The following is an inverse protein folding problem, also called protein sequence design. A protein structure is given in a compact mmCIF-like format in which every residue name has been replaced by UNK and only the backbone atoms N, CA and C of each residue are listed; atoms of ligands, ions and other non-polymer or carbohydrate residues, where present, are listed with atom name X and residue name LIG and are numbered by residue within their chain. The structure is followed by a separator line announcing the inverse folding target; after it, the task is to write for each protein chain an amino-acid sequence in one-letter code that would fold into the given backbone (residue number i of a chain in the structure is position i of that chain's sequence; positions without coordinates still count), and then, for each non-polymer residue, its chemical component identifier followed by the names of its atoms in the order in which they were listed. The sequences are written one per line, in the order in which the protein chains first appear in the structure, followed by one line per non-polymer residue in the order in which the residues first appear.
data_IF_537978899823
#
_entry.id   IF_537978899823
#
_cell.length_a   1.000
_cell.length_b   1.000
_cell.length_c   1.000
_cell.angle_alpha   90.00
_cell.angle_beta   90.00
_cell.angle_gamma   90.00
#
_symmetry.space_group_name_H-M   'P 1'
#
loop_
_entity.id
_entity.type
_entity.pdbx_description
1 polymer ?
#
# COMPACT_ATOMS: atom_id res chain seq x y z
N UNK A 1 17.59 -9.45 15.43
CA UNK A 1 16.67 -9.10 14.44
C UNK A 1 16.21 -9.76 13.75
N UNK A 2 15.03 -10.04 12.70
CA UNK A 2 14.76 -11.07 11.98
C UNK A 2 15.34 -10.86 10.87
N UNK A 3 16.05 -10.42 10.76
CA UNK A 3 17.28 -10.40 9.01
C UNK A 3 18.37 -11.28 9.61
N UNK A 4 18.57 -11.70 10.53
CA UNK A 4 19.74 -11.96 10.62
C UNK A 4 19.72 -13.63 10.63
N UNK A 5 18.23 -14.03 10.99
CA UNK A 5 18.19 -15.38 10.41
C UNK A 5 17.85 -16.03 9.18
N UNK A 6 18.39 -16.64 8.95
CA UNK A 6 18.27 -17.81 7.44
C UNK A 6 16.94 -18.44 7.90
N UNK A 7 15.64 -18.04 6.81
CA UNK A 7 14.33 -18.75 6.81
C UNK A 7 14.36 -19.92 5.62
N UNK A 8 15.10 -21.23 5.91
CA UNK A 8 15.17 -21.85 5.26
C UNK A 8 13.88 -23.22 5.41
N UNK A 9 13.20 -23.34 4.32
CA UNK A 9 11.90 -23.88 3.99
C UNK A 9 10.72 -23.57 4.57
N UNK A 10 10.71 -21.90 4.34
CA UNK A 10 9.40 -21.03 5.01
C UNK A 10 8.41 -21.52 3.68
N UNK A 11 7.10 -21.57 4.20
CA UNK A 11 6.05 -21.11 3.63
C UNK A 11 5.52 -19.82 3.65
N UNK A 12 6.10 -19.32 3.05
CA UNK A 12 5.82 -17.50 3.05
C UNK A 12 4.46 -17.12 2.78
N UNK A 13 3.65 -18.03 1.81
CA UNK A 13 2.08 -18.09 1.40
C UNK A 13 1.12 -17.74 3.00
N UNK A 14 1.55 -18.52 3.99
CA UNK A 14 0.84 -18.40 5.47
C UNK A 14 0.99 -16.78 5.37
N UNK A 15 1.83 -16.31 5.34
CA UNK A 15 1.39 -14.83 5.99
C UNK A 15 0.86 -13.63 4.71
N UNK A 16 0.68 -14.41 3.55
CA UNK A 16 -0.47 -13.71 2.90
C UNK A 16 -1.42 -14.59 2.64
N UNK A 17 -3.30 -14.51 3.17
CA UNK A 17 -4.10 -15.17 2.35
C UNK A 17 -5.33 -14.49 1.89
N UNK A 18 -5.98 -14.51 0.82
CA UNK A 18 -7.17 -14.08 0.06
C UNK A 18 -8.12 -14.47 1.27
N UNK A 19 -8.97 -13.66 1.83
CA UNK A 19 -10.24 -13.91 2.68
C UNK A 19 -11.34 -13.93 1.67
N UNK A 20 -12.64 -14.50 2.33
CA UNK A 20 -13.36 -15.19 1.70
C UNK A 20 -14.52 -13.76 1.61
N UNK A 21 -14.32 -12.57 2.42
CA UNK A 21 -15.10 -11.60 2.57
C UNK A 21 -14.06 -9.87 2.12
N UNK A 22 -14.72 -8.79 1.94
CA UNK A 22 -14.07 -7.64 2.59
C UNK A 22 -14.30 -7.73 3.80
N UNK A 23 -13.35 -6.74 4.44
CA UNK A 23 -12.54 -6.37 6.00
C UNK A 23 -14.13 -6.28 6.78
N UNK A 24 -14.78 -7.07 7.56
CA UNK A 24 -15.67 -6.63 8.25
C UNK A 24 -15.89 -5.95 9.13
N UNK A 25 -14.59 -4.89 9.53
CA UNK A 25 -14.46 -3.84 10.41
C UNK A 25 -15.18 -2.74 9.16
N UNK A 26 -14.86 -2.80 8.37
CA UNK A 26 -14.91 -1.37 7.45
C UNK A 26 -16.32 -1.85 6.70
N UNK A 27 -17.16 -3.34 6.08
CA UNK A 27 -17.85 -3.21 5.17
C UNK A 27 -18.88 -4.38 5.93
N UNK A 28 -20.07 -4.01 5.25
CA UNK A 28 -21.16 -5.65 5.81
C UNK A 28 -21.51 -5.87 4.34
N UNK A 29 -21.44 -6.68 4.02
CA UNK A 29 -21.53 -7.75 2.65
C UNK A 29 -20.56 -6.46 1.73
N UNK A 30 -21.10 -5.65 1.06
CA UNK A 30 -21.01 -4.93 -0.30
C UNK A 30 -21.24 -3.33 0.10
N UNK A 31 -21.45 -3.24 1.20
CA UNK A 31 -22.05 -2.11 1.99
C UNK A 31 -20.82 -1.00 2.85
N UNK A 32 -20.08 -0.42 2.93
CA UNK A 32 -19.49 0.47 3.09
C UNK A 32 -20.14 0.50 4.80
N UNK A 33 -19.54 0.61 5.82
CA UNK A 33 -20.69 0.99 6.98
C UNK A 33 -20.61 2.34 7.02
N UNK A 34 -21.51 2.67 7.64
CA UNK A 34 -21.37 4.55 7.72
C UNK A 34 -21.04 5.34 8.21
N UNK A 35 -20.04 4.82 9.88
CA UNK A 35 -19.13 5.12 11.02
C UNK A 35 -18.07 5.09 10.04
N UNK A 36 -17.63 4.06 9.04
CA UNK A 36 -16.41 4.21 8.65
C UNK A 36 -16.53 5.40 7.06
N UNK A 37 -17.74 5.55 6.38
CA UNK A 37 -17.87 6.52 5.52
C UNK A 37 -17.62 7.98 6.61
N UNK A 38 -18.40 8.15 7.16
CA UNK A 38 -18.20 9.68 7.91
C UNK A 38 -17.05 9.83 8.16
N UNK A 39 -16.29 8.74 8.90
CA UNK A 39 -15.29 9.35 9.25
C UNK A 39 -13.92 9.48 8.38
N UNK A 40 -13.99 9.04 6.90
CA UNK A 40 -13.51 8.79 5.92
C UNK A 40 -13.28 10.31 5.37
N UNK A 41 -14.90 10.72 5.04
CA UNK A 41 -15.54 12.17 4.80
C UNK A 41 -15.06 13.31 5.68
N UNK A 42 -15.17 12.81 6.66
CA UNK A 42 -14.24 13.98 7.91
C UNK A 42 -13.06 14.29 7.83
N UNK A 43 -12.19 12.94 7.92
CA UNK A 43 -10.57 13.20 7.39
C UNK A 43 -10.29 14.07 5.78
N UNK A 44 -11.06 14.02 5.25
CA UNK A 44 -10.87 14.30 3.69
C UNK A 44 -11.32 15.96 3.62
N UNK A 45 -12.45 16.20 4.32
CA UNK A 45 -13.59 17.64 3.90
C UNK A 45 -12.19 18.46 5.21
N UNK A 46 -11.62 18.35 5.82
CA UNK A 46 -10.95 18.68 6.79
C UNK A 46 -9.77 19.13 6.02
N UNK A 47 -9.09 18.04 4.72
CA UNK A 47 -7.65 18.13 4.22
C UNK A 47 -7.97 19.04 2.73
N UNK A 48 -9.08 18.63 2.16
CA UNK A 48 -10.24 19.86 1.37
C UNK A 48 -10.39 21.53 1.95
N UNK A 49 -11.18 21.35 2.95
CA UNK A 49 -11.29 22.87 3.44
C UNK A 49 -9.84 23.69 3.48
N UNK A 50 -8.76 22.85 4.36
CA UNK A 50 -7.42 23.47 4.43
C UNK A 50 -6.52 23.63 3.57
N UNK A 51 -6.79 23.39 2.36
CA UNK A 51 -6.37 23.16 0.65
C UNK A 51 -6.92 24.41 -0.21
N UNK A 52 -8.35 24.41 -0.20
CA UNK A 52 -9.22 25.48 -0.68
C UNK A 52 -9.01 24.67 -1.60
N UNK A 53 -9.43 23.45 -1.58
CA UNK A 53 -10.27 22.69 -3.08
C UNK A 53 -10.90 22.09 -3.49
N UNK A 54 -12.33 22.75 -2.65
CA UNK A 54 -13.70 22.31 -3.24
C UNK A 54 -14.28 22.65 -4.49
N UNK A 55 -13.79 23.34 -5.19
CA UNK A 55 -14.18 23.66 -6.33
C UNK A 55 -13.63 22.54 -7.62
N UNK A 56 -12.47 22.07 -7.20
CA UNK A 56 -11.96 20.94 -7.72
C UNK A 56 -12.15 19.68 -7.45
N UNK A 57 -12.94 19.45 -6.23
CA UNK A 57 -12.91 18.01 -6.20
C UNK A 57 -14.25 17.72 -6.94
N UNK A 58 -14.25 16.29 -7.34
CA UNK A 58 -15.59 15.98 -8.05
C UNK A 58 -15.88 14.47 -7.46
N UNK A 59 -15.20 13.82 -6.74
CA UNK A 59 -15.95 12.42 -5.63
C UNK A 59 -14.49 12.06 -4.89
N UNK A 60 -14.80 11.34 -4.36
CA UNK A 60 -13.98 10.71 -3.18
C UNK A 60 -13.95 9.19 -3.18
N UNK A 61 -13.01 8.53 -2.93
CA UNK A 61 -13.22 7.36 -3.30
C UNK A 61 -12.48 6.10 -2.24
N UNK A 62 -12.35 5.23 -2.35
CA UNK A 62 -11.63 4.17 -1.61
C UNK A 62 -11.02 2.92 -2.73
N UNK A 63 -9.79 2.74 -2.55
CA UNK A 63 -9.26 1.93 -3.53
C UNK A 63 -8.50 0.95 -2.80
N UNK A 64 -7.47 0.17 -3.59
CA UNK A 64 -6.71 -0.63 -2.71
C UNK A 64 -7.19 -1.51 -2.01
N UNK A 65 -6.11 -2.39 -1.56
CA UNK A 65 -6.82 -3.92 -0.81
C UNK A 65 -7.81 -3.63 0.22
N UNK A 66 -8.24 -2.42 0.58
CA UNK A 66 -9.33 -2.63 1.88
C UNK A 66 -10.64 -2.40 1.20
N UNK A 67 -10.65 -2.29 -0.14
CA UNK A 67 -12.08 -1.97 -1.68
C UNK A 67 -11.74 -3.81 -1.57
N UNK A 68 -10.53 -4.64 -1.41
CA UNK A 68 -10.78 -5.92 -2.14
C UNK A 68 -10.67 -7.19 -1.07
N UNK A 69 -10.29 -8.07 -1.23
CA UNK A 69 -10.20 -9.67 -0.45
C UNK A 69 -8.85 -9.83 0.06
N UNK A 70 -7.97 -9.00 -0.67
CA UNK A 70 -6.62 -9.20 -0.34
C UNK A 70 -5.60 -8.30 0.72
N UNK A 71 -6.65 -7.90 1.24
CA UNK A 71 -6.31 -7.23 2.67
C UNK A 71 -5.64 -7.73 3.53
N UNK A 72 -4.86 -7.19 4.66
CA UNK A 72 -3.72 -7.88 5.51
C UNK A 72 -4.45 -6.76 6.73
N UNK A 73 -3.50 -7.07 7.76
CA UNK A 73 -3.67 -6.24 9.10
C UNK A 73 -2.57 -4.98 8.99
N UNK A 74 -1.86 -4.97 7.90
CA UNK A 74 -1.39 -4.07 7.44
C UNK A 74 -1.44 -3.30 6.33
N UNK A 75 -2.20 -3.80 5.93
CA UNK A 75 -2.79 -3.01 4.52
C UNK A 75 -3.18 -1.32 4.75
N UNK A 76 -3.39 -0.23 3.98
CA UNK A 76 -3.36 0.87 4.01
C UNK A 76 -5.02 1.21 3.92
N UNK A 77 -5.84 2.41 4.58
CA UNK A 77 -6.84 3.18 4.07
C UNK A 77 -6.29 3.80 2.46
N UNK A 78 -6.58 3.06 1.56
CA UNK A 78 -6.36 4.55 0.44
C UNK A 78 -7.31 5.07 0.04
N UNK A 79 -7.33 6.95 0.85
CA UNK A 79 -8.45 7.02 -0.32
C UNK A 79 -7.79 8.15 -0.99
N UNK A 80 -8.73 8.68 -1.96
CA UNK A 80 -8.27 9.04 -3.40
C UNK A 80 -9.51 10.59 -3.23
N UNK A 81 -8.57 11.63 -3.92
CA UNK A 81 -9.46 12.89 -3.74
C UNK A 81 -9.66 12.45 -5.62
N UNK A 82 -10.66 12.40 -5.84
CA UNK A 82 -11.15 12.94 -7.61
C UNK A 82 -11.08 13.71 -7.75
N UNK A 83 -9.67 14.75 -8.42
CA UNK A 83 -10.13 15.60 -9.05
C UNK A 83 -11.15 15.97 -10.52
N UNK A 84 -10.97 17.55 -10.45
CA UNK A 84 -11.72 17.43 -12.17
C UNK A 84 -10.52 18.44 -12.86
N UNK A 85 -9.52 18.13 -12.74
CA UNK A 85 -8.13 18.92 -13.36
C UNK A 85 -7.51 17.54 -14.29
N UNK A 86 -6.50 18.25 -15.05
CA UNK A 86 -5.43 17.49 -15.62
C UNK A 86 -4.54 17.03 -14.65
N UNK A 87 -3.61 16.12 -15.12
CA UNK A 87 -2.87 15.44 -14.13
C UNK A 87 -1.74 16.37 -14.44
N UNK A 88 -0.87 16.94 -15.32
CA UNK A 88 -0.25 17.46 -15.91
C UNK A 88 -0.47 19.44 -14.97
N UNK A 89 -1.46 19.41 -14.52
CA UNK A 89 -1.96 21.22 -13.72
C UNK A 89 -1.15 21.13 -12.56
N UNK A 90 -0.49 22.54 -12.30
CA UNK A 90 -0.50 22.86 -11.45
C UNK A 90 -0.97 22.43 -10.15
N UNK A 91 -2.36 22.54 -10.48
CA UNK A 91 -3.37 22.20 -8.80
C UNK A 91 -3.16 20.88 -8.35
N UNK A 92 -3.04 20.04 -9.57
CA UNK A 92 -2.94 18.37 -9.48
C UNK A 92 -1.46 17.91 -9.12
N UNK A 93 -0.01 18.74 -9.07
CA UNK A 93 0.92 18.71 -8.77
C UNK A 93 0.67 19.61 -6.82
N UNK A 94 0.13 20.80 -6.99
CA UNK A 94 0.06 21.05 -5.24
C UNK A 94 -0.60 19.89 -4.57
N UNK A 95 -1.72 19.78 -4.79
CA UNK A 95 -2.30 18.88 -4.21
C UNK A 95 -1.85 17.16 -4.11
N UNK A 96 -1.10 16.56 -4.90
CA UNK A 96 0.04 15.72 -4.64
C UNK A 96 1.40 15.73 -4.33
N UNK A 97 1.60 17.46 -3.91
CA UNK A 97 2.53 17.67 -2.57
C UNK A 97 1.81 17.85 -1.48
N UNK A 98 0.63 18.32 -1.42
CA UNK A 98 -0.18 18.36 -0.06
C UNK A 98 -0.62 17.08 0.75
N UNK A 99 -1.12 16.10 -0.02
CA UNK A 99 -1.13 14.87 -0.22
C UNK A 99 -0.23 14.18 0.94
N UNK A 100 1.39 14.47 0.02
CA UNK A 100 2.12 13.68 0.70
C UNK A 100 3.04 14.40 2.10
N UNK A 101 2.53 14.88 1.87
CA UNK A 101 2.79 16.12 3.53
C UNK A 101 1.79 15.52 4.50
N UNK A 102 0.85 15.66 4.09
CA UNK A 102 -0.43 14.92 5.26
C UNK A 102 0.07 13.81 5.40
N UNK A 103 0.32 12.85 4.53
CA UNK A 103 0.76 11.49 4.59
C UNK A 103 1.48 11.57 5.77
N UNK A 104 2.60 12.29 5.41
CA UNK A 104 3.59 12.10 6.54
C UNK A 104 4.06 12.71 7.86
N UNK A 105 3.00 13.80 8.04
CA UNK A 105 3.13 14.56 8.96
C UNK A 105 1.87 13.85 10.21
N UNK A 106 1.02 13.24 8.93
CA UNK A 106 -0.80 12.80 9.78
C UNK A 106 -0.35 11.26 10.16
N UNK A 107 -0.77 10.89 11.48
CA UNK A 107 -0.85 9.93 11.81
C UNK A 107 -2.12 9.42 12.41
N UNK A 108 -3.22 8.91 11.14
CA UNK A 108 -4.63 9.00 11.17
C UNK A 108 -5.05 7.47 11.18
N UNK A 109 -5.86 6.58 11.98
CA UNK A 109 -6.41 5.31 11.82
C UNK A 109 -7.25 4.98 11.60
N UNK A 110 -7.96 4.38 11.06
CA UNK A 110 -9.49 3.62 10.97
C UNK A 110 -8.99 2.01 11.16
N UNK A 111 -9.58 1.49 12.74
CA UNK A 111 -9.18 0.35 13.09
C UNK A 111 -8.09 0.20 12.78
N UNK A 112 -6.95 0.28 13.28
CA UNK A 112 -5.89 0.36 13.44
C UNK A 112 -5.40 0.23 11.82
N UNK A 113 -5.64 0.73 11.10
CA UNK A 113 -5.13 0.98 9.22
C UNK A 113 -5.11 2.47 9.57
N UNK A 114 -4.15 2.62 8.90
CA UNK A 114 -3.36 4.00 8.51
C UNK A 114 -4.04 4.72 7.15
N UNK A 115 -4.70 6.12 7.32
CA UNK A 115 -5.29 6.26 6.51
C UNK A 115 -4.33 7.20 5.43
N UNK A 116 -4.52 7.00 4.43
CA UNK A 116 -3.45 7.14 3.32
C UNK A 116 -4.37 8.57 2.05
N UNK A 117 -4.11 9.66 1.83
CA UNK A 117 -4.94 10.82 0.99
C UNK A 117 -3.79 10.76 -0.18
N UNK A 118 -4.26 10.61 -1.40
CA UNK A 118 -3.97 10.64 -2.90
C UNK A 118 -4.56 11.18 -3.70
N UNK A 119 -4.17 12.47 -4.82
CA UNK A 119 -5.00 12.83 -5.50
C UNK A 119 -5.16 11.94 -7.06
N UNK A 120 -6.62 12.12 -7.41
CA UNK A 120 -6.42 11.23 -8.56
C UNK A 120 -7.44 12.31 -9.74
N UNK A 121 -7.33 11.89 -11.07
CA UNK A 121 -7.95 12.52 -12.31
C UNK A 121 -9.21 11.70 -12.08
N UNK A 122 -10.26 12.21 -12.99
CA UNK A 122 -11.75 11.68 -13.51
C UNK A 122 -11.29 10.08 -14.29
N UNK A 123 -10.14 10.06 -15.00
CA UNK A 123 -10.15 9.36 -15.96
C UNK A 123 -9.53 7.50 -15.21
N UNK A 124 -9.15 8.01 -13.79
CA UNK A 124 -8.43 7.23 -12.61
C UNK A 124 -7.39 6.28 -13.63
N UNK A 125 -6.44 6.83 -14.05
CA UNK A 125 -5.74 6.54 -15.48
C UNK A 125 -4.63 5.97 -14.44
N UNK A 126 -4.21 5.96 -13.47
CA UNK A 126 -2.98 5.34 -12.74
C UNK A 126 -3.39 3.75 -11.41
N UNK A 127 -4.58 3.32 -12.13
CA UNK A 127 -5.62 1.97 -11.28
C UNK A 127 -5.57 1.15 -12.36
N UNK A 128 -4.77 -0.41 -12.00
CA UNK A 128 -5.50 -1.38 -12.63
C UNK A 128 -6.72 -1.66 -13.10
N UNK A 129 -6.69 -2.22 -13.98
CA UNK A 129 -7.65 -2.64 -15.02
C UNK A 129 -9.02 -3.17 -14.05
N UNK A 130 -8.10 -3.80 -13.07
CA UNK A 130 -9.36 -5.40 -11.73
C UNK A 130 -9.33 -4.41 -10.67
N UNK A 131 -8.62 -2.85 -10.54
CA UNK A 131 -8.79 -2.28 -8.76
C UNK A 131 -9.80 -2.25 -8.46
N UNK A 132 -10.63 -2.42 -7.72
CA UNK A 132 -11.68 -2.31 -6.87
C UNK A 132 -11.61 -0.95 -6.47
N UNK A 133 -13.48 -0.47 -6.76
CA UNK A 133 -13.40 1.39 -6.23
C UNK A 133 -14.59 1.62 -5.82
N UNK A 134 -14.79 2.44 -4.39
CA UNK A 134 -15.86 2.77 -4.55
C UNK A 134 -16.58 3.83 -4.10
N UNK A 135 -16.99 4.59 -4.30
CA UNK A 135 -17.11 6.13 -4.45
C UNK A 135 -17.91 6.00 -2.97
N UNK A 136 -17.10 6.92 -1.93
CA UNK A 136 -17.32 6.94 -0.51
C UNK A 136 -18.65 8.43 -0.47
N UNK A 137 -18.68 9.08 -1.39
CA UNK A 137 -19.32 10.30 -1.38
C UNK A 137 -20.74 10.15 -2.07
N UNK A 138 -20.66 9.10 -2.86
CA UNK A 138 -22.36 8.55 -3.42
C UNK A 138 -22.67 7.40 -3.67
N UNK A 139 -22.16 6.83 -2.03
CA UNK A 139 -22.14 5.51 -1.84
C UNK A 139 -22.15 4.22 -2.44
N UNK A 140 -21.68 3.99 -3.45
CA UNK A 140 -21.89 2.79 -4.82
C UNK A 140 -20.57 2.85 -5.24
N UNK A 141 -20.12 1.26 -5.33
CA UNK A 141 -19.00 1.20 -6.21
C UNK A 141 -18.89 2.02 -7.38
N UNK A 142 -18.09 2.06 -7.97
CA UNK A 142 -17.63 2.22 -9.37
C UNK A 142 -17.12 1.00 -10.16
N UNK A 143 -16.29 0.09 -9.21
CA UNK A 143 -15.85 -1.15 -10.00
C UNK A 143 -15.87 -1.98 -8.41
N UNK A 144 -16.66 -3.07 -8.42
CA UNK A 144 -17.02 -4.02 -7.44
C UNK A 144 -15.07 -5.07 -7.86
N UNK A 145 -14.86 -5.53 -6.73
CA UNK A 145 -13.66 -6.36 -6.35
C UNK A 145 -14.03 -7.76 -7.42
N UNK A 146 -13.09 -8.28 -8.05
CA UNK A 146 -13.56 -9.70 -8.10
C UNK A 146 -13.13 -10.61 -7.31
N UNK A 147 -13.29 -11.81 -7.91
CA UNK A 147 -12.80 -13.40 -7.01
C UNK A 147 -11.47 -13.20 -7.12
N UNK A 148 -10.85 -13.58 -6.29
CA UNK A 148 -9.10 -14.27 -6.44
C UNK A 148 -8.70 -15.56 -6.06
N UNK A 149 -8.05 -16.19 -6.56
CA UNK A 149 -7.64 -17.21 -6.71
C UNK A 149 -5.95 -17.56 -7.06
N UNK A 150 -5.18 -18.15 -5.83
CA UNK A 150 -3.59 -18.42 -6.13
C UNK A 150 -3.73 -19.40 -6.07
N UNK A 151 -3.40 -20.06 -7.65
CA UNK A 151 -2.64 -21.64 -8.15
C UNK A 151 -1.44 -21.99 -7.02
N UNK A 152 -1.16 -23.20 -6.94
CA UNK A 152 -0.33 -24.46 -6.90
C UNK A 152 1.02 -23.50 -7.23
N UNK A 153 0.87 -23.84 -8.31
CA UNK A 153 2.09 -23.14 -9.19
C UNK A 153 2.38 -21.59 -9.10
N UNK A 154 1.44 -20.05 -9.09
CA UNK A 154 1.95 -19.18 -8.37
C UNK A 154 2.15 -19.28 -6.71
N UNK A 155 2.18 -19.94 -5.79
CA UNK A 155 2.24 -20.12 -4.29
C UNK A 155 3.54 -20.28 -4.61
N UNK A 156 3.97 -21.78 -5.25
CA UNK A 156 5.90 -21.85 -5.33
C UNK A 156 6.67 -20.85 -5.64
N UNK A 157 6.30 -20.38 -6.91
CA UNK A 157 7.27 -18.91 -7.55
C UNK A 157 7.02 -17.96 -6.26
N UNK A 158 5.79 -17.82 -5.46
CA UNK A 158 6.02 -16.87 -4.32
C UNK A 158 7.27 -16.80 -3.63
N UNK A 159 7.06 -18.46 -2.97
CA UNK A 159 8.03 -18.17 -1.69
C UNK A 159 9.42 -18.97 -2.25
N UNK A 160 9.66 -19.29 -3.89
CA UNK A 160 11.06 -19.37 -4.29
C UNK A 160 11.36 -17.90 -4.05
N UNK A 161 10.93 -16.63 -4.61
CA UNK A 161 10.97 -15.31 -4.53
C UNK A 161 11.50 -14.78 -3.55
N UNK A 162 9.97 -15.28 -2.00
CA UNK A 162 10.66 -14.95 -1.12
C UNK A 162 11.96 -15.30 -0.50
N UNK A 163 12.24 -16.51 -0.67
CA UNK A 163 13.50 -16.79 -0.01
C UNK A 163 14.79 -16.47 -0.75
N UNK A 164 14.68 -16.30 -2.05
CA UNK A 164 15.72 -15.47 -2.49
C UNK A 164 15.95 -14.27 -2.30
N UNK A 165 14.80 -13.78 -1.84
CA UNK A 165 14.81 -12.10 -1.64
C UNK A 165 15.47 -11.93 -0.25
N UNK A 166 15.16 -13.11 0.69
CA UNK A 166 15.67 -12.99 1.76
C UNK A 166 17.32 -13.61 2.21
N UNK A 167 17.48 -14.20 1.14
CA UNK A 167 18.86 -14.28 1.21
C UNK A 167 20.26 -13.32 0.54
N UNK A 168 19.26 -12.73 -0.33
CA UNK A 168 19.88 -11.26 -0.35
C UNK A 168 20.31 -10.31 0.55
N UNK A 169 19.02 -10.12 1.39
CA UNK A 169 19.26 -9.15 2.70
C UNK A 169 19.70 -9.57 3.77
N UNK A 170 20.21 -11.04 3.65
CA UNK A 170 20.77 -11.62 4.96
C UNK A 170 22.29 -11.51 4.47
N UNK A 171 22.34 -11.72 3.03
CA UNK A 171 24.30 -11.48 2.74
C UNK A 171 24.53 -9.67 2.97
N UNK A 172 23.66 -8.63 2.78
CA UNK A 172 23.54 -7.52 2.58
C UNK A 172 23.82 -7.14 4.16
N UNK A 173 23.07 -7.58 5.24
CA UNK A 173 23.25 -7.38 6.71
C UNK A 173 24.38 -8.09 7.53
N UNK A 174 24.74 -9.33 7.33
CA UNK A 174 26.05 -9.64 7.46
C UNK A 174 27.35 -8.81 6.92
N UNK A 175 27.23 -8.34 5.57
CA UNK A 175 28.24 -7.34 4.98
C UNK A 175 27.98 -5.99 5.68
N UNK A 176 26.97 -5.43 6.20
CA UNK A 176 26.71 -4.40 6.94
C UNK A 176 26.44 -3.15 5.84
N UNK A 177 26.62 -3.69 4.79
CA UNK A 177 26.45 -3.04 2.91
C UNK A 177 25.55 -2.04 3.32
N UNK A 178 25.26 -0.52 3.54
CA UNK A 178 24.31 0.23 3.69
C UNK A 178 23.66 0.27 1.83
N UNK A 179 24.96 0.39 0.90
CA UNK A 179 24.73 0.71 -0.24
C UNK A 179 23.89 -0.90 -1.35
N UNK A 180 23.92 -1.89 -0.76
CA UNK A 180 23.18 -2.84 -1.11
C UNK A 180 21.43 -2.85 0.11
N UNK A 181 21.64 -2.67 1.09
CA UNK A 181 20.67 -2.51 1.77
C UNK A 181 19.25 -1.86 0.89
N UNK A 182 20.40 -0.35 0.78
CA UNK A 182 19.56 0.49 0.04
C UNK A 182 18.70 0.34 -1.51
N UNK A 183 19.79 -0.74 -2.36
CA UNK A 183 19.41 -1.09 -3.39
C UNK A 183 18.63 -2.10 -3.89
N UNK A 184 18.30 -2.80 -2.62
CA UNK A 184 17.47 -3.78 -2.22
C UNK A 184 15.83 -3.43 -2.15
N UNK A 185 16.02 -2.32 -1.20
CA UNK A 185 14.54 -1.58 -0.80
C UNK A 185 14.36 -0.77 -2.00
N UNK A 186 15.03 0.10 -2.43
CA UNK A 186 14.81 0.35 -3.73
C UNK A 186 13.83 -0.17 -4.85
N UNK A 187 14.68 -1.37 -5.02
CA UNK A 187 14.05 -2.54 -5.89
C UNK A 187 12.47 -3.49 -5.41
N UNK A 188 12.76 -3.42 -4.10
CA UNK A 188 11.18 -4.07 -3.94
C UNK A 188 10.34 -2.75 -3.83
N UNK A 189 10.34 -1.86 -3.46
CA UNK A 189 9.44 -0.68 -4.02
C UNK A 189 9.50 -0.58 -5.51
N UNK A 190 10.07 -0.78 -6.84
CA UNK A 190 10.35 -0.22 -7.79
C UNK A 190 8.91 -1.45 -8.48
N UNK A 191 9.63 -2.64 -8.67
CA UNK A 191 8.85 -3.64 -8.69
C UNK A 191 7.76 -3.78 -8.81
N UNK A 192 7.68 -3.67 -7.18
CA UNK A 192 6.21 -3.95 -6.76
C UNK A 192 5.06 -3.18 -7.39
N UNK A 193 5.48 -1.54 -7.53
CA UNK A 193 4.82 -0.81 -8.08
C UNK A 193 5.04 -1.03 -9.71
N UNK A 194 5.56 -1.66 -10.51
CA UNK A 194 5.66 -1.83 -12.01
C UNK A 194 4.52 -2.84 -12.04
N UNK A 195 4.84 -4.01 -11.05
CA UNK A 195 4.15 -5.47 -11.52
C UNK A 195 2.86 -5.13 -11.09
N UNK A 196 2.25 -4.36 -9.72
CA UNK A 196 0.88 -3.97 -9.46
C UNK A 196 0.37 -2.97 -10.92
N UNK A 197 1.06 -2.32 -11.37
CA UNK A 197 0.75 -1.29 -12.98
C UNK A 197 0.72 -2.73 -14.01
N UNK A 198 0.84 -3.54 -14.11
CA UNK A 198 1.41 -4.24 -15.44
C UNK A 198 0.18 -5.51 -15.16
N UNK A 199 -0.20 -6.20 -13.72
CA UNK A 199 -0.21 -7.69 -13.64
C UNK A 199 -1.36 -7.53 -12.26
N UNK A 200 -1.88 -6.40 -11.92
CA UNK A 200 -2.63 -5.92 -10.65
C UNK A 200 -2.49 -6.28 -9.72
N UNK A 201 -3.07 -6.42 -8.41
CA UNK A 201 -2.65 -6.45 -7.40
C UNK A 201 -2.26 -8.25 -6.75
N UNK A 202 -2.18 -9.14 -7.84
CA UNK A 202 -2.32 -10.17 -7.46
C UNK A 202 -1.09 -11.07 -8.12
N UNK A 203 -0.59 -9.93 -8.91
CA UNK A 203 1.02 -9.99 -9.07
C UNK A 203 2.41 -10.86 -8.24
N UNK A 204 2.71 -11.17 -8.61
CA UNK A 204 3.69 -12.15 -8.03
C UNK A 204 4.29 -11.53 -7.09
N UNK A 205 5.05 -10.56 -7.03
CA UNK A 205 5.91 -9.28 -6.26
C UNK A 205 5.21 -8.70 -5.69
N UNK A 206 4.27 -8.48 -5.80
CA UNK A 206 3.01 -7.80 -4.98
C UNK A 206 3.07 -8.57 -3.87
N UNK A 207 2.72 -9.96 -3.73
CA UNK A 207 2.51 -10.97 -2.85
C UNK A 207 3.70 -11.08 -2.13
N UNK A 208 4.89 -11.46 -2.42
CA UNK A 208 6.01 -11.59 -2.50
C UNK A 208 6.25 -10.59 -1.12
N UNK A 209 6.38 -9.21 -1.82
CA UNK A 209 6.40 -8.28 -1.35
C UNK A 209 5.25 -8.00 0.41
N UNK A 210 3.60 -7.99 0.05
CA UNK A 210 3.22 -8.27 0.70
C UNK A 210 3.64 -9.37 2.21
N UNK A 211 4.03 -10.67 1.70
CA UNK A 211 4.23 -11.90 2.74
C UNK A 211 5.41 -11.07 3.75
N UNK A 212 6.38 -10.63 2.38
CA UNK A 212 7.62 -10.07 3.57
C UNK A 212 7.28 -8.43 4.72
N UNK A 213 6.29 -8.12 4.09
CA UNK A 213 5.63 -6.85 5.25
C UNK A 213 5.37 -7.67 6.53
N UNK A 214 4.48 -8.13 5.80
CA UNK A 214 3.26 -9.33 6.51
C UNK A 214 4.49 -9.85 8.12
N UNK A 215 5.50 -10.24 7.77
CA UNK A 215 6.85 -10.11 8.45
C UNK A 215 7.39 -9.86 9.28
N UNK A 216 7.13 -8.58 8.83
CA UNK A 216 7.97 -7.11 9.28
C UNK A 216 9.41 -7.43 8.81
N UNK A 217 9.91 -7.77 7.85
CA UNK A 217 10.87 -7.83 7.14
C UNK A 217 10.96 -6.52 6.64
N UNK A 218 10.14 -6.14 5.59
CA UNK A 218 10.21 -4.84 5.26
C UNK A 218 10.39 -3.64 6.35
N UNK A 219 10.24 -3.82 7.12
CA UNK A 219 10.01 -2.33 8.57
C UNK A 219 11.55 -2.59 8.96
N UNK A 220 11.76 -4.07 9.23
CA UNK A 220 13.37 -3.93 9.88
C UNK A 220 14.52 -3.42 8.79
N UNK A 221 13.91 -4.12 7.52
CA UNK A 221 15.35 -3.28 6.80
C UNK A 221 15.48 -2.11 6.53
N UNK A 222 14.21 -1.41 6.18
CA UNK A 222 14.22 0.28 6.86
C UNK A 222 14.80 0.78 8.09
N UNK A 223 14.59 0.19 8.80
CA UNK A 223 14.95 0.49 9.82
C UNK A 223 16.70 0.17 10.82
N UNK A 224 17.23 -0.69 9.82
CA UNK A 224 18.57 -1.05 9.56
C UNK A 224 18.92 -0.43 9.07
N UNK A 225 18.91 0.14 7.83
CA UNK A 225 19.56 1.28 6.86
C UNK A 225 19.54 2.75 7.46
N UNK A 226 18.61 3.04 8.23
CA UNK A 226 18.48 4.31 9.23
C UNK A 226 19.41 4.30 10.24
N UNK A 227 19.90 3.18 11.04
CA UNK A 227 20.49 2.70 11.95
C UNK A 227 21.80 2.75 11.81
N UNK A 228 22.26 1.92 10.09
CA UNK A 228 23.87 2.02 10.18
C UNK A 228 24.17 3.77 9.10
N UNK A 229 22.82 4.42 8.86
CA UNK A 229 23.19 5.71 8.31
C UNK A 229 23.94 6.65 9.60
N UNK A 230 22.86 6.29 10.44
CA UNK A 230 23.14 7.78 11.62
C UNK A 230 24.20 6.65 12.22
N UNK A 231 24.77 5.55 12.34
CA UNK A 231 26.15 5.21 12.85
C UNK A 231 26.96 5.92 12.18
N UNK A 232 26.91 6.52 10.74
CA UNK A 232 27.77 7.02 9.82
C UNK A 232 28.09 8.09 9.88
N UNK A 233 26.89 8.87 10.27
CA UNK A 233 26.78 10.28 10.25
C UNK A 233 27.28 10.64 11.83
N UNK A 234 27.03 10.00 12.69
CA UNK A 234 27.37 10.64 14.21
C UNK A 234 29.00 10.22 14.46
N UNK A 235 29.33 11.81 15.52
CA UNK A 235 30.73 11.75 15.67
C UNK A 235 30.62 10.96 17.29
N UNK A 236 32.05 9.98 17.20
CA UNK A 236 31.65 8.84 18.77
C UNK A 236 33.08 9.45 19.12
#
# INVERSE_FOLDING_TARGET
MKLEHIFTHTDWCKFFTIKQRLNPKFWTGFDLKVVVQNKVLKIVNEFIEKNELGEHVSDIVLMGSMCDTIYTNKSDVDVHIVLNVQETSDVFVAVKNACRLFNMERNIYIYNHKVEINPQTKKLTDTSKNAAIYSVAKKKWIRRPVEHELSQETRKEINTMCNTMMNRIHKATKAKSIAQLKKIANELKEERKSSVAKEGELAVYNIMFKCLRNKSIIDELFMLIDELEDKKLSLK
#
